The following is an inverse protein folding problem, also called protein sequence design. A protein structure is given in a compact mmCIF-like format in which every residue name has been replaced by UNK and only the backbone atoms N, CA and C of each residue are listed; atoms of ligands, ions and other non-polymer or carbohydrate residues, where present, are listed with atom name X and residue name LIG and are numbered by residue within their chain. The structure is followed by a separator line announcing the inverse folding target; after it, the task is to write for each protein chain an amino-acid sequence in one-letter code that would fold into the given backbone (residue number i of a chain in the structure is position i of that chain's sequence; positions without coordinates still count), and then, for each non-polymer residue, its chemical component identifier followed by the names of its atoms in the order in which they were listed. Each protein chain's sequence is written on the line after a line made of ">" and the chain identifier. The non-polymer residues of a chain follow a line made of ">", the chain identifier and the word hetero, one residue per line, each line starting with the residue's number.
data_IF_725979692631
#
_entry.id   IF_725979692631
#
_cell.length_a   1.000
_cell.length_b   1.000
_cell.length_c   1.000
_cell.angle_alpha   90.00
_cell.angle_beta   90.00
_cell.angle_gamma   90.00
#
_symmetry.space_group_name_H-M   'P 1'
#
loop_
_entity.id
_entity.type
_entity.pdbx_description
1 polymer ?
#
# COMPACT_ATOMS: atom_id res chain seq x y z
N UNK A 1 -2.77 12.27 -3.17
CA UNK A 1 -4.15 11.60 -3.21
C UNK A 1 -4.20 11.14 -1.38
N UNK A 2 -5.44 11.14 -1.17
CA UNK A 2 -5.85 10.83 0.15
C UNK A 2 -7.39 10.14 -0.07
N UNK A 3 -7.49 9.42 0.80
CA UNK A 3 -8.83 8.84 1.35
C UNK A 3 -10.27 10.18 1.34
N UNK A 4 -11.07 9.84 0.50
CA UNK A 4 -12.05 11.14 0.40
C UNK A 4 -13.26 10.20 1.21
N UNK A 5 -14.45 11.35 2.16
CA UNK A 5 -15.66 10.80 2.87
C UNK A 5 -16.25 9.14 1.73
N UNK A 6 -16.92 8.72 2.68
CA UNK A 6 -18.06 7.50 1.98
C UNK A 6 -17.23 6.72 0.46
N UNK A 7 -15.64 7.06 0.49
CA UNK A 7 -14.99 6.45 -0.71
C UNK A 7 -14.47 4.62 -0.21
N UNK A 8 -15.53 3.88 -1.76
CA UNK A 8 -16.11 2.60 -1.11
C UNK A 8 -14.19 1.91 -1.53
N UNK A 9 -13.83 2.68 -2.58
CA UNK A 9 -12.68 1.86 -3.43
C UNK A 9 -11.43 2.00 -2.82
N UNK A 10 -10.08 1.59 -3.33
CA UNK A 10 -8.64 2.24 -3.09
C UNK A 10 -8.56 3.66 -3.72
N UNK A 11 -7.99 4.59 -2.52
CA UNK A 11 -7.44 5.41 -2.89
C UNK A 11 -6.66 5.74 -4.73
N UNK A 12 -6.81 6.37 -5.25
CA UNK A 12 -5.77 6.97 -6.73
C UNK A 12 -4.65 6.87 -7.00
N UNK A 13 -4.21 5.50 -7.54
CA UNK A 13 -2.95 5.68 -8.16
C UNK A 13 -2.26 6.45 -8.47
N UNK A 14 -0.93 6.56 -8.08
CA UNK A 14 -0.36 7.60 -8.52
C UNK A 14 1.28 6.74 -8.41
N UNK A 15 1.26 5.36 -8.56
CA UNK A 15 2.18 4.74 -9.35
C UNK A 15 1.97 4.20 -10.26
N UNK A 16 2.46 3.46 -11.46
CA UNK A 16 2.18 2.50 -11.93
C UNK A 16 1.68 0.46 -11.43
N UNK A 17 2.08 0.80 -10.36
CA UNK A 17 2.37 -0.16 -9.63
C UNK A 17 1.36 -0.91 -8.68
N UNK A 18 0.77 0.73 -8.41
CA UNK A 18 -0.79 0.65 -7.65
C UNK A 18 -2.09 0.83 -8.93
N UNK A 19 -1.57 0.65 -9.82
CA UNK A 19 -2.56 0.57 -11.34
C UNK A 19 -2.78 -1.00 -11.74
N UNK A 20 -1.54 -1.38 -11.84
CA UNK A 20 -1.90 -3.03 -11.82
C UNK A 20 -2.24 -3.95 -10.86
N UNK A 21 -1.76 -3.57 -9.38
CA UNK A 21 -2.44 -4.00 -8.39
C UNK A 21 -4.06 -3.72 -8.11
N UNK A 22 -4.36 -2.79 -8.73
CA UNK A 22 -5.83 -2.33 -8.67
C UNK A 22 -6.80 -3.05 -9.57
N UNK A 23 -6.41 -3.39 -10.96
CA UNK A 23 -6.42 -3.96 -11.92
C UNK A 23 -6.64 -5.75 -11.26
N UNK A 24 -5.50 -6.28 -11.15
CA UNK A 24 -5.19 -7.39 -10.22
C UNK A 24 -6.30 -7.68 -9.13
N UNK A 25 -6.70 -6.63 -8.01
CA UNK A 25 -7.80 -6.62 -7.29
C UNK A 25 -9.38 -6.77 -8.09
N UNK A 26 -9.21 -5.87 -8.82
CA UNK A 26 -10.69 -6.39 -9.79
C UNK A 26 -11.03 -7.43 -10.04
N UNK A 27 -9.72 -7.71 -10.67
CA UNK A 27 -9.67 -9.03 -11.46
C UNK A 27 -10.26 -10.57 -10.40
N UNK A 28 -9.57 -10.30 -9.11
CA UNK A 28 -9.80 -11.44 -7.91
C UNK A 28 -11.51 -10.88 -7.61
N UNK A 29 -11.74 -9.94 -7.47
CA UNK A 29 -12.90 -9.43 -7.00
C UNK A 29 -14.42 -9.55 -7.85
N UNK A 30 -14.32 -9.76 -9.15
CA UNK A 30 -14.91 -10.22 -9.97
C UNK A 30 -15.13 -11.86 -9.74
N UNK A 31 -14.24 -12.46 -9.51
CA UNK A 31 -14.38 -14.15 -9.42
C UNK A 31 -14.63 -14.40 -8.09
N UNK A 32 -14.52 -13.69 -6.97
CA UNK A 32 -14.90 -13.69 -5.58
C UNK A 32 -16.57 -13.35 -5.54
N UNK A 33 -17.17 -12.61 -6.66
CA UNK A 33 -18.07 -12.45 -6.49
C UNK A 33 -19.36 -12.90 -7.31
N UNK A 34 -18.72 -13.96 -8.68
CA UNK A 34 -19.13 -15.07 -9.37
C UNK A 34 -19.37 -15.85 -8.25
N UNK A 35 -18.41 -16.76 -7.37
CA UNK A 35 -18.31 -17.53 -6.55
C UNK A 35 -19.68 -17.07 -5.42
N UNK A 36 -19.59 -15.65 -4.78
CA UNK A 36 -20.77 -15.83 -3.76
C UNK A 36 -21.94 -15.68 -4.64
N UNK A 37 -22.22 -15.58 -5.65
CA UNK A 37 -23.44 -15.21 -6.35
C UNK A 37 -23.89 -16.95 -6.78
N UNK A 38 -23.07 -17.59 -6.72
CA UNK A 38 -23.13 -19.41 -7.27
C UNK A 38 -23.75 -20.28 -6.06
N UNK A 39 -23.13 -19.22 -4.93
CA UNK A 39 -22.96 -20.24 -3.60
C UNK A 39 -24.38 -19.36 -2.78
N UNK A 40 -24.58 -18.50 -2.94
CA UNK A 40 -26.27 -17.89 -2.70
C UNK A 40 -27.00 -18.00 -3.03
N UNK A 41 -27.23 -18.55 -4.59
CA UNK A 41 -28.26 -19.01 -5.36
C UNK A 41 -28.48 -20.57 -4.87
N UNK A 42 -27.58 -21.45 -5.19
CA UNK A 42 -27.49 -22.67 -4.62
C UNK A 42 -28.35 -22.88 -2.64
N UNK A 43 -27.90 -22.29 -2.00
CA UNK A 43 -28.23 -22.08 -1.21
C UNK A 43 -29.62 -21.57 -0.61
N UNK A 44 -30.26 -20.63 -1.56
CA UNK A 44 -31.55 -20.14 -1.41
C UNK A 44 -32.46 -21.36 -1.98
N UNK A 45 -31.91 -21.88 -3.10
CA UNK A 45 -32.38 -23.24 -3.76
C UNK A 45 -32.91 -23.93 -2.93
N UNK A 46 -32.11 -24.32 -2.50
CA UNK A 46 -32.10 -25.65 -1.41
C UNK A 46 -33.05 -25.29 -0.03
N UNK A 47 -32.85 -24.19 0.77
CA UNK A 47 -33.69 -23.77 1.45
C UNK A 47 -35.07 -23.48 0.71
N UNK A 48 -35.57 -23.59 -0.34
CA UNK A 48 -36.97 -23.15 -1.22
C UNK A 48 -37.35 -24.63 -1.76
N UNK A 49 -36.45 -25.38 -1.75
CA UNK A 49 -36.67 -27.20 -2.90
C UNK A 49 -37.77 -27.68 -1.08
N UNK A 50 -38.64 -28.05 -1.45
CA UNK A 50 -39.41 -28.91 -0.86
C UNK A 50 -39.21 -30.78 -1.23
N UNK A 51 -38.78 -31.14 -2.18
CA UNK A 51 -38.07 -32.37 -2.57
C UNK A 51 -37.46 -33.26 -2.01
N UNK A 52 -37.60 -34.26 -1.16
CA UNK A 52 -36.88 -34.72 -0.26
C UNK A 52 -36.32 -36.05 -1.24
N UNK A 53 -34.85 -36.10 -0.60
CA UNK A 53 -34.21 -37.32 -1.65
C UNK A 53 -33.28 -37.90 -0.66
N UNK A 54 -33.49 -38.99 0.25
CA UNK A 54 -32.96 -39.55 1.26
C UNK A 54 -31.93 -41.00 0.68
N UNK A 55 -31.80 -41.20 -0.17
CA UNK A 55 -30.91 -42.21 -1.21
C UNK A 55 -29.78 -41.67 -1.76
N UNK A 56 -29.33 -40.21 -2.10
CA UNK A 56 -28.20 -39.82 -2.54
C UNK A 56 -27.18 -40.27 -1.18
N UNK A 57 -26.68 -41.07 -1.27
CA UNK A 57 -25.16 -41.43 -0.54
C UNK A 57 -23.95 -41.01 -1.11
N UNK A 58 -24.10 -40.59 -2.27
CA UNK A 58 -22.42 -40.68 -3.22
C UNK A 58 -22.60 -40.41 -3.97
N UNK A 59 -22.06 -39.72 -4.59
CA UNK A 59 -21.70 -38.77 -5.63
C UNK A 59 -20.08 -38.36 -6.32
N UNK A 60 -19.28 -39.56 -6.40
CA UNK A 60 -18.20 -39.19 -7.33
C UNK A 60 -17.72 -37.98 -8.30
N UNK A 61 -18.74 -38.44 -8.76
CA UNK A 61 -18.84 -37.11 -10.01
C UNK A 61 -18.95 -35.46 -9.64
N UNK A 62 -19.84 -35.30 -8.87
CA UNK A 62 -20.26 -33.94 -8.30
C UNK A 62 -18.73 -33.75 -7.46
N UNK A 63 -17.93 -34.84 -6.69
CA UNK A 63 -16.69 -34.54 -5.68
C UNK A 63 -15.61 -34.21 -6.95
N UNK A 64 -15.89 -34.96 -7.87
CA UNK A 64 -14.44 -34.50 -8.65
C UNK A 64 -14.91 -33.17 -9.44
N UNK A 65 -15.93 -32.72 -9.87
CA UNK A 65 -16.28 -31.83 -10.37
C UNK A 65 -15.85 -30.09 -9.73
N UNK A 66 -16.64 -30.28 -8.20
CA UNK A 66 -16.43 -29.51 -7.18
C UNK A 66 -15.04 -29.22 -6.46
N UNK A 67 -13.92 -30.02 -6.94
CA UNK A 67 -12.51 -30.02 -6.90
C UNK A 67 -11.78 -29.41 -7.84
N UNK A 68 -11.57 -29.66 -8.77
CA UNK A 68 -11.46 -29.41 -10.29
C UNK A 68 -11.75 -27.96 -10.32
N UNK A 69 -12.84 -27.50 -10.19
CA UNK A 69 -12.74 -26.05 -10.92
C UNK A 69 -12.25 -25.05 -9.68
N UNK A 70 -12.57 -25.37 -8.34
CA UNK A 70 -11.65 -24.21 -7.60
C UNK A 70 -10.62 -24.40 -7.85
N UNK A 71 -9.34 -25.42 -8.17
CA UNK A 71 -8.22 -25.79 -8.22
C UNK A 71 -7.66 -25.01 -9.64
N UNK A 72 -8.74 -24.74 -10.47
CA UNK A 72 -8.73 -23.95 -11.95
C UNK A 72 -8.87 -22.79 -11.73
N UNK A 73 -9.79 -22.23 -11.28
CA UNK A 73 -9.84 -20.54 -10.18
C UNK A 73 -8.42 -20.27 -9.86
N UNK A 74 -8.14 -20.79 -8.63
CA UNK A 74 -6.87 -20.20 -8.40
C UNK A 74 -5.74 -20.60 -9.26
N UNK A 75 -5.53 -21.25 -10.21
CA UNK A 75 -4.58 -21.10 -10.85
C UNK A 75 -4.72 -19.45 -11.77
N UNK A 76 -6.19 -19.61 -12.28
CA UNK A 76 -6.00 -18.17 -13.19
C UNK A 76 -6.03 -17.03 -11.80
N UNK A 77 -6.02 -17.08 -10.37
CA UNK A 77 -5.58 -16.15 -9.38
C UNK A 77 -4.37 -15.52 -9.53
N UNK A 78 -3.52 -17.25 -9.22
CA UNK A 78 -2.07 -17.28 -8.88
C UNK A 78 -0.99 -16.87 -10.29
N UNK A 79 -1.65 -16.59 -11.12
CA UNK A 79 -0.66 -16.34 -12.48
C UNK A 79 -0.44 -14.90 -12.57
N UNK A 80 -1.26 -13.88 -12.29
CA UNK A 80 -1.48 -12.45 -13.08
C UNK A 80 -0.81 -12.29 -11.58
N UNK A 81 -0.99 -13.00 -10.50
CA UNK A 81 -0.47 -12.63 -8.70
C UNK A 81 1.36 -12.85 -8.58
N UNK A 82 1.57 -14.02 -8.90
CA UNK A 82 3.19 -13.90 -9.29
C UNK A 82 3.71 -13.56 -10.17
N UNK A 83 2.72 -12.90 -11.40
CA UNK A 83 3.52 -12.11 -12.12
C UNK A 83 3.96 -10.29 -11.34
N UNK A 84 2.56 -10.00 -10.74
CA UNK A 84 2.89 -8.80 -9.97
C UNK A 84 3.81 -8.61 -9.14
N UNK A 85 3.93 -10.13 -8.37
CA UNK A 85 5.23 -10.08 -7.10
C UNK A 85 6.33 -10.43 -7.84
N UNK A 86 6.48 -10.92 -9.27
CA UNK A 86 7.84 -10.23 -9.77
C UNK A 86 8.08 -8.95 -10.10
N UNK A 87 7.09 -8.32 -10.60
CA UNK A 87 7.35 -6.84 -10.97
C UNK A 87 7.90 -5.94 -9.39
N UNK A 88 7.23 -6.29 -8.33
CA UNK A 88 7.56 -5.94 -7.26
C UNK A 88 9.03 -5.58 -6.80
N UNK A 89 9.51 -6.91 -6.83
CA UNK A 89 10.81 -6.70 -6.39
C UNK A 89 12.03 -6.48 -7.13
N UNK A 90 11.72 -6.25 -8.76
CA UNK A 90 12.67 -5.72 -9.44
C UNK A 90 12.87 -4.29 -9.13
N UNK A 91 14.46 -4.45 -8.35
CA UNK A 91 14.91 -2.97 -8.51
C UNK A 91 15.59 -2.50 -9.71
N UNK A 92 15.03 -1.69 -10.17
CA UNK A 92 15.27 -0.82 -11.83
C UNK A 92 16.36 -0.01 -10.99
N UNK A 93 17.49 0.59 -11.50
CA UNK A 93 19.04 1.52 -11.04
C UNK A 93 17.95 2.47 -10.67
N UNK A 94 18.02 2.44 -9.14
CA UNK A 94 17.27 4.11 -8.37
C UNK A 94 18.50 5.16 -8.86
N UNK A 95 17.69 6.14 -9.11
CA UNK A 95 18.67 7.32 -9.20
C UNK A 95 18.82 8.20 -7.61
N UNK A 96 18.50 7.60 -6.86
CA UNK A 96 17.85 8.54 -5.35
C UNK A 96 18.06 7.29 -4.27
N UNK A 97 18.20 7.49 -2.87
CA UNK A 97 18.08 6.41 -1.82
C UNK A 97 17.84 7.56 -1.11
N UNK A 98 16.64 7.02 -0.38
CA UNK A 98 15.72 7.43 0.72
C UNK A 98 15.66 6.80 2.17
N UNK A 99 16.41 7.18 2.96
CA UNK A 99 16.33 5.74 4.26
C UNK A 99 15.30 6.87 5.09
N UNK A 100 14.47 5.86 6.02
CA UNK A 100 13.27 6.47 6.32
C UNK A 100 13.42 5.28 8.10
N UNK A 101 13.66 6.10 8.96
CA UNK A 101 13.53 5.40 10.72
C UNK A 101 12.40 5.76 11.27
N UNK A 102 12.07 5.03 11.48
CA UNK A 102 10.61 4.75 12.38
C UNK A 102 10.86 5.58 14.05
N UNK A 103 10.19 5.96 14.28
CA UNK A 103 10.99 6.47 16.08
C UNK A 103 9.40 6.34 16.97
N UNK A 104 9.46 6.47 17.83
CA UNK A 104 8.40 6.31 19.18
C UNK A 104 8.36 7.75 18.76
N UNK A 105 7.18 8.94 18.46
CA UNK A 105 6.13 8.45 17.40
C UNK A 105 6.22 9.80 16.63
N UNK A 106 7.56 9.12 15.35
CA UNK A 106 7.67 10.30 14.49
C UNK A 106 8.35 9.20 13.75
N UNK A 107 8.62 10.12 12.21
CA UNK A 107 9.73 9.36 11.54
C UNK A 107 10.46 10.07 10.81
N UNK A 108 12.42 10.04 10.68
CA UNK A 108 13.26 10.95 10.23
C UNK A 108 13.49 10.38 8.87
N UNK A 109 14.01 11.18 8.33
CA UNK A 109 14.16 10.76 6.48
C UNK A 109 15.99 11.31 6.12
N UNK A 110 16.65 10.26 5.29
CA UNK A 110 17.60 11.03 5.44
C UNK A 110 17.80 10.53 3.92
N UNK A 111 18.43 11.47 3.12
CA UNK A 111 18.83 11.72 1.75
C UNK A 111 20.44 11.71 1.54
N UNK A 112 20.97 10.51 1.69
CA UNK A 112 22.69 9.99 2.13
C UNK A 112 22.94 10.05 0.74
N UNK A 113 22.31 10.10 -0.41
CA UNK A 113 23.13 10.35 -1.90
C UNK A 113 23.58 11.94 -2.06
N UNK A 114 23.53 12.61 -1.43
CA UNK A 114 23.83 13.90 -1.63
C UNK A 114 24.44 14.80 -0.23
N UNK A 115 24.24 15.74 -0.02
CA UNK A 115 24.57 16.94 1.44
C UNK A 115 24.06 16.25 2.60
N UNK A 116 23.99 15.45 2.92
CA UNK A 116 23.57 14.10 4.28
C UNK A 116 22.51 15.05 4.78
N UNK A 117 21.28 15.57 3.87
CA UNK A 117 20.06 16.01 4.47
C UNK A 117 19.07 15.65 5.45
N UNK A 118 19.05 15.44 6.48
CA UNK A 118 18.31 14.74 7.35
C UNK A 118 17.02 15.87 8.34
N UNK A 119 16.65 14.95 8.69
CA UNK A 119 15.03 15.64 9.15
C UNK A 119 13.85 15.15 9.67
N UNK A 120 13.63 15.31 10.75
CA UNK A 120 12.46 14.70 11.60
C UNK A 120 11.13 15.61 10.91
N UNK A 121 10.04 14.19 11.46
CA UNK A 121 8.66 14.65 10.69
C UNK A 121 7.64 14.35 11.29
N UNK A 122 7.25 15.11 12.39
CA UNK A 122 5.89 15.50 13.21
C UNK A 122 5.09 15.52 12.66
N UNK A 123 3.90 14.85 13.27
CA UNK A 123 1.89 15.21 13.00
C UNK A 123 2.10 16.84 13.75
N UNK A 124 1.35 17.56 12.73
CA UNK A 124 1.20 18.63 13.16
C UNK A 124 -0.29 19.11 14.38
N UNK A 125 0.43 19.38 15.46
CA UNK A 125 -0.61 19.89 16.31
C UNK A 125 -2.43 20.23 16.03
N UNK A 126 -3.00 20.43 16.77
CA UNK A 126 -4.54 21.09 16.02
C UNK A 126 -4.14 22.48 16.20
N UNK A 127 -3.40 23.05 16.71
CA UNK A 127 -3.45 24.69 17.31
C UNK A 127 -2.46 24.87 16.28
N UNK A 128 -1.23 24.64 15.56
CA UNK A 128 -1.00 25.15 14.51
C UNK A 128 -1.35 24.44 13.00
N UNK A 129 -2.32 24.15 13.10
CA UNK A 129 -2.68 23.48 11.89
C UNK A 129 -3.69 24.91 10.99
N UNK A 130 -2.98 24.92 9.50
CA UNK A 130 -3.86 26.09 8.67
C UNK A 130 -4.81 25.28 8.03
N UNK A 131 -6.24 26.21 7.96
CA UNK A 131 -7.99 26.03 7.63
C UNK A 131 -7.45 24.83 6.62
N UNK A 132 -6.66 24.44 5.76
CA UNK A 132 -6.20 23.83 4.48
C UNK A 132 -5.69 22.47 4.80
N UNK A 133 -5.47 22.43 6.22
CA UNK A 133 -4.39 20.78 6.59
C UNK A 133 -5.56 20.21 7.07
N UNK A 134 -5.34 18.21 7.07
CA UNK A 134 -5.76 17.81 7.60
C UNK A 134 -5.60 17.07 8.80
N UNK A 135 -6.42 17.16 9.97
CA UNK A 135 -6.19 16.42 11.06
C UNK A 135 -5.43 15.02 10.98
N UNK A 136 -4.80 15.11 11.80
CA UNK A 136 -3.78 13.74 11.90
C UNK A 136 -3.03 13.30 11.08
N UNK A 137 -3.20 14.15 10.02
CA UNK A 137 -2.41 13.66 8.44
C UNK A 137 -1.18 14.31 8.10
N UNK A 138 -1.46 15.96 8.39
CA UNK A 138 -0.09 16.87 7.81
C UNK A 138 1.01 16.44 8.61
N UNK A 139 1.94 16.90 8.42
CA UNK A 139 3.05 16.96 9.14
C UNK A 139 3.76 18.29 9.05
N UNK A 140 4.69 18.56 10.34
CA UNK A 140 5.55 19.71 9.92
C UNK A 140 6.75 19.39 8.71
N UNK A 141 7.32 18.83 8.40
CA UNK A 141 8.35 18.04 7.27
C UNK A 141 7.71 17.61 6.35
N UNK A 142 7.59 17.73 5.33
CA UNK A 142 7.24 16.79 4.15
C UNK A 142 8.24 16.21 3.29
N UNK A 143 8.17 14.83 3.06
CA UNK A 143 9.24 14.28 2.34
C UNK A 143 8.86 14.59 0.88
N UNK A 144 10.02 15.45 0.54
CA UNK A 144 10.37 16.11 -0.94
C UNK A 144 10.65 14.97 -1.86
N UNK A 145 10.05 15.03 -3.25
CA UNK A 145 10.61 13.31 -3.91
C UNK A 145 10.31 14.11 -5.04
N UNK A 146 11.08 13.75 -6.41
CA UNK A 146 11.02 14.12 -7.75
C UNK A 146 9.74 12.71 -8.51
N UNK A 147 9.09 13.37 -8.88
CA UNK A 147 7.99 12.06 -10.10
C UNK A 147 9.20 11.86 -10.99
N UNK A 148 8.04 10.80 -11.68
CA UNK A 148 9.16 9.79 -12.95
C UNK A 148 10.58 9.55 -12.84
N UNK A 149 10.99 9.74 -11.19
CA UNK A 149 11.88 9.38 -10.75
C UNK A 149 12.16 7.84 -10.08
N UNK A 150 13.27 6.66 -10.17
CA UNK A 150 12.91 5.57 -9.86
C UNK A 150 13.92 5.60 -8.74
N UNK A 151 13.37 5.93 -7.19
CA UNK A 151 13.82 5.56 -5.88
C UNK A 151 13.75 4.29 -5.17
N UNK A 152 14.85 4.48 -4.42
CA UNK A 152 15.43 3.22 -3.63
C UNK A 152 14.65 3.70 -1.97
N UNK A 153 13.66 3.11 -1.50
CA UNK A 153 13.14 3.62 -0.11
C UNK A 153 14.79 2.35 0.40
N UNK A 154 14.87 3.09 1.76
CA UNK A 154 15.36 1.48 3.01
C UNK A 154 14.89 1.88 4.18
N UNK A 155 13.69 1.09 4.86
CA UNK A 155 13.02 1.41 5.91
C UNK A 155 13.56 0.69 6.95
N UNK A 156 13.79 0.86 8.04
CA UNK A 156 14.48 0.83 9.48
C UNK A 156 13.63 1.17 10.55
N UNK A 157 13.62 0.77 12.09
CA UNK A 157 13.60 1.68 13.32
C UNK A 157 14.80 1.41 14.37
N UNK A 158 14.27 2.92 14.99
CA UNK A 158 15.24 3.14 15.97
C UNK A 158 14.76 2.12 17.38
N UNK A 159 13.87 2.18 17.19
CA UNK A 159 13.18 1.42 19.02
C UNK A 159 12.25 -0.42 18.51
N UNK A 160 11.14 0.23 18.33
CA UNK A 160 10.13 -0.77 18.11
C UNK A 160 9.38 -0.68 16.95
N UNK A 161 9.04 -2.15 16.69
CA UNK A 161 8.62 -2.64 15.24
C UNK A 161 7.27 -1.23 14.86
N UNK A 162 7.86 -0.36 13.71
CA UNK A 162 6.63 0.44 12.91
C UNK A 162 6.52 -0.27 11.23
N UNK A 163 5.46 0.67 10.70
CA UNK A 163 5.10 -0.01 9.19
C UNK A 163 5.07 1.21 8.65
N UNK A 164 5.95 1.56 7.35
CA UNK A 164 6.11 2.99 6.77
C UNK A 164 5.19 2.73 5.50
N UNK A 165 4.08 3.18 5.59
CA UNK A 165 2.86 2.86 4.40
C UNK A 165 1.98 3.75 3.81
N UNK A 166 2.21 3.78 2.21
CA UNK A 166 1.69 4.73 1.56
C UNK A 166 0.92 3.85 0.26
N UNK A 167 -0.65 4.11 0.81
CA UNK A 167 -1.87 3.14 0.09
C UNK A 167 -1.61 3.50 -1.24
N UNK A 168 -1.76 4.82 -1.70
CA UNK A 168 -2.09 5.35 -3.32
C UNK A 168 -0.42 4.87 -4.02
N UNK A 169 0.22 4.67 -3.27
CA UNK A 169 2.15 3.87 -4.29
C UNK A 169 1.83 2.63 -4.41
N UNK A 170 0.91 2.08 -3.49
CA UNK A 170 1.17 0.37 -2.76
C UNK A 170 2.04 0.01 -2.46
N UNK A 171 2.85 0.91 -0.92
CA UNK A 171 3.73 1.06 -0.78
C UNK A 171 3.60 0.56 0.75
N UNK A 172 4.11 -0.86 1.22
CA UNK A 172 4.03 -1.15 2.87
C UNK A 172 5.32 -1.70 3.17
N UNK A 173 6.02 -1.14 4.01
CA UNK A 173 7.28 -1.94 4.75
C UNK A 173 7.02 -1.67 5.84
N UNK A 174 7.45 -2.75 6.56
CA UNK A 174 8.01 -2.62 8.19
C UNK A 174 9.23 -2.26 8.14
N UNK A 175 9.33 -1.47 9.48
CA UNK A 175 10.47 -0.76 9.84
C UNK A 175 10.95 -1.65 11.03
N UNK A 176 11.63 -2.39 10.72
CA UNK A 176 12.07 -3.26 11.87
C UNK A 176 13.60 -2.98 12.73
N UNK A 177 13.71 -2.98 14.30
CA UNK A 177 15.40 -2.40 14.16
C UNK A 177 16.41 -3.60 13.99
N UNK A 178 17.21 -3.25 13.82
CA UNK A 178 18.36 -4.22 13.45
C UNK A 178 18.18 -4.47 11.82
N UNK A 179 17.37 -4.30 10.98
CA UNK A 179 17.31 -4.76 9.76
C UNK A 179 16.88 -3.73 9.20
N UNK A 180 17.66 -3.09 7.89
CA UNK A 180 17.29 -2.47 6.97
C UNK A 180 16.95 -3.23 4.99
N UNK A 181 15.18 -3.05 5.39
CA UNK A 181 14.28 -3.28 4.44
C UNK A 181 14.28 -2.26 3.16
N UNK A 182 14.52 -3.00 1.94
CA UNK A 182 14.67 -2.51 0.48
C UNK A 182 13.27 -2.10 0.26
N UNK A 183 12.99 -1.18 -0.78
CA UNK A 183 11.42 -1.29 -1.79
C UNK A 183 12.01 -0.53 -2.24
N UNK A 184 11.72 -0.53 -3.85
CA UNK A 184 11.70 0.62 -4.84
C UNK A 184 10.63 1.40 -5.12
N UNK A 185 10.58 2.47 -5.55
CA UNK A 185 9.03 3.73 -5.68
C UNK A 185 9.08 4.61 -6.73
N UNK A 186 7.96 4.62 -7.68
CA UNK A 186 8.07 5.07 -8.68
C UNK A 186 6.81 6.26 -8.59
N UNK A 187 6.94 7.45 -8.49
CA UNK A 187 5.76 8.19 -8.17
C UNK A 187 5.86 9.08 -9.79
N UNK A 188 4.10 8.68 -10.71
CA UNK A 188 4.02 8.86 -12.03
C UNK A 188 3.43 10.46 -11.92
N UNK A 189 3.22 11.36 -11.18
CA UNK A 189 2.21 12.20 -11.29
C UNK A 189 2.94 13.52 -9.96
N UNK A 190 2.61 14.70 -9.94
CA UNK A 190 3.11 15.75 -8.73
C UNK A 190 1.99 15.93 -8.57
N UNK A 191 2.33 16.17 -6.62
CA UNK A 191 1.17 16.45 -5.67
C UNK A 191 1.67 15.95 -4.79
N UNK A 192 0.93 15.76 -3.55
CA UNK A 192 0.76 15.43 -2.08
C UNK A 192 0.24 14.24 -1.60
N UNK A 193 0.81 13.60 -1.28
CA UNK A 193 0.20 11.95 -0.73
C UNK A 193 0.59 11.52 0.66
N UNK A 194 -0.71 10.99 0.83
CA UNK A 194 -0.48 11.22 2.71
C UNK A 194 -0.78 9.01 3.10
N UNK A 195 -0.34 8.97 3.76
CA UNK A 195 0.22 7.80 4.40
C UNK A 195 0.42 7.84 6.04
N UNK A 196 0.32 6.00 6.81
CA UNK A 196 0.36 5.93 8.25
C UNK A 196 0.75 5.34 8.48
N UNK A 197 1.40 5.18 9.88
CA UNK A 197 2.27 3.82 10.03
C UNK A 197 1.02 2.63 10.32
N UNK A 198 1.67 1.76 10.00
CA UNK A 198 0.59 0.32 9.73
C UNK A 198 0.93 -0.74 10.26
N UNK A 199 1.40 -0.27 11.40
CA UNK A 199 1.80 -1.61 12.68
C UNK A 199 2.00 -0.81 13.81
N UNK A 200 1.69 -1.58 15.10
CA UNK A 200 1.42 -0.96 16.60
C UNK A 200 2.86 -1.00 16.95
N UNK A 201 2.66 0.27 17.57
CA UNK A 201 4.07 0.83 17.67
C UNK A 201 4.00 1.44 19.39
N UNK A 202 2.59 1.55 20.16
CA UNK A 202 2.40 2.33 21.21
C UNK A 202 1.13 3.32 21.67
N UNK A 203 1.75 4.07 22.96
CA UNK A 203 0.35 5.00 22.72
C UNK A 203 -0.03 6.01 21.38
N UNK A 204 0.84 6.83 21.05
CA UNK A 204 0.95 7.45 19.43
C UNK A 204 0.61 6.91 18.64
N UNK A 205 0.45 5.52 18.27
CA UNK A 205 0.53 4.46 16.90
C UNK A 205 -0.72 5.33 15.71
N UNK A 206 -1.05 5.90 16.03
CA UNK A 206 -2.25 6.91 14.97
C UNK A 206 -1.72 8.37 15.05
N UNK A 207 -0.39 9.00 15.34
CA UNK A 207 -0.29 10.11 15.32
C UNK A 207 1.09 10.20 14.44
N UNK A 208 1.18 9.10 13.93
CA UNK A 208 2.71 9.57 13.38
C UNK A 208 2.53 9.39 11.51
N UNK A 209 2.22 9.86 10.90
CA UNK A 209 1.47 10.37 9.42
C UNK A 209 2.35 10.57 8.62
N UNK A 210 2.59 9.91 7.39
CA UNK A 210 3.75 10.22 6.33
C UNK A 210 3.08 11.01 5.03
N UNK A 211 3.98 11.87 5.19
CA UNK A 211 3.18 13.15 3.71
C UNK A 211 4.51 12.75 2.63
N UNK A 212 4.20 12.49 1.35
CA UNK A 212 5.08 12.90 0.52
C UNK A 212 4.73 13.97 -0.53
N UNK A 213 5.31 14.87 -0.84
CA UNK A 213 5.58 15.59 -1.90
C UNK A 213 6.14 15.32 -3.03
N UNK A 214 5.43 15.79 -3.91
CA UNK A 214 5.69 14.87 -5.59
C UNK A 214 5.98 16.12 -5.92
N UNK A 215 7.30 16.79 -6.76
CA UNK A 215 7.73 17.83 -7.68
C UNK A 215 8.35 17.40 -8.68
N UNK A 216 8.77 18.70 -9.43
CA UNK A 216 9.74 18.28 -10.76
C UNK A 216 11.25 18.31 -9.97
N UNK A 217 12.11 17.39 -10.95
CA UNK A 217 13.30 17.64 -10.51
C UNK A 217 13.84 18.58 -10.75
N UNK A 218 13.73 19.55 -11.39
CA UNK A 218 14.61 20.93 -10.76
C UNK A 218 14.05 21.83 -10.00
N UNK A 219 13.13 21.45 -9.43
CA UNK A 219 12.51 21.96 -7.64
C UNK A 219 13.09 21.44 -6.86
N UNK A 220 13.29 19.97 -6.75
CA UNK A 220 14.07 19.39 -6.16
C UNK A 220 15.43 19.58 -5.40
N UNK A 221 15.72 19.84 -6.82
CA UNK A 221 17.30 20.22 -6.61
C UNK A 221 17.51 21.54 -5.76
N UNK A 222 16.11 22.11 -6.31
CA UNK A 222 16.44 23.56 -5.89
C UNK A 222 16.58 23.65 -4.40
N UNK A 223 15.39 22.76 -4.05
CA UNK A 223 14.98 22.51 -2.81
C UNK A 223 16.19 21.57 -1.50
N UNK A 224 16.76 21.06 -2.25
CA UNK A 224 18.11 20.19 -1.49
C UNK A 224 19.25 21.17 -1.72
N UNK A 225 19.42 22.00 -2.29
CA UNK A 225 20.86 23.01 -2.33
C UNK A 225 20.00 24.18 -1.41
N UNK A 226 19.05 24.11 -1.09
CA UNK A 226 18.37 25.64 -0.27
C UNK A 226 18.21 24.69 1.38
N UNK A 227 18.09 23.66 1.18
CA UNK A 227 17.55 22.73 2.76
C UNK A 227 19.53 22.65 3.07
N UNK A 228 20.40 22.54 2.64
CA UNK A 228 21.60 22.19 2.91
C UNK A 228 22.50 23.58 3.35
#
# INVERSE_FOLDING_TARGET
>A
SISNWSYINMQDAVSPLMEQLMFFHDHVLVILIMITIVVAYMMIMLMLNKIINRLLLEGQLIEFIWTLLPAMTLIFIALPSLRLLYMLDEINNPLLTLKIIGHQWYWSYEYSDFSDVEFDSYMKSMNEMNSNEFRLLDVDNRVIMPFNSQVRLLVSSFDVIHSWAMPSMSLKVDAVPGRLNQMSMLISRPGVSYGQCSEICGANHSFMPIVIESISVKMFIKWLINYS
#
